data_IF_994725443458
#
_entry.id   IF_994725443458
#
_cell.length_a   1.000
_cell.length_b   1.000
_cell.length_c   1.000
_cell.angle_alpha   90.00
_cell.angle_beta   90.00
_cell.angle_gamma   90.00
#
_symmetry.space_group_name_H-M   'P 1'
#
loop_
_entity.id
_entity.type
_entity.pdbx_description
1 polymer ?
#
# COMPACT_ATOMS: atom_id res chain seq x y z
N UNK A 1 -8.95 -16.01 -7.68
CA UNK A 1 -9.08 -15.42 -6.30
C UNK A 1 -9.38 -14.36 -6.16
N UNK A 2 -10.73 -14.67 -5.03
CA UNK A 2 -11.93 -13.47 -4.08
C UNK A 2 -11.28 -12.81 -3.58
N UNK A 3 -11.46 -11.23 -3.26
CA UNK A 3 -11.64 -10.57 -2.15
C UNK A 3 -12.52 -10.21 -1.75
N UNK A 4 -12.36 -10.33 -0.39
CA UNK A 4 -13.67 -10.43 0.68
C UNK A 4 -13.91 -9.13 1.57
N UNK A 5 -14.37 -8.08 2.02
CA UNK A 5 -13.81 -6.70 2.71
C UNK A 5 -14.93 -7.08 3.88
N UNK A 6 -15.51 -6.83 4.90
CA UNK A 6 -15.98 -6.83 6.54
C UNK A 6 -15.73 -5.59 7.41
N UNK A 7 -16.50 -5.27 7.78
CA UNK A 7 -16.21 -4.44 8.78
C UNK A 7 -16.05 -2.68 8.33
N UNK A 8 -16.01 -1.83 9.55
CA UNK A 8 -15.60 -0.75 8.99
C UNK A 8 -14.24 0.08 8.52
N UNK A 9 -13.01 -0.92 8.72
CA UNK A 9 -11.54 -0.65 8.10
C UNK A 9 -11.42 -1.92 7.35
N UNK A 10 -12.75 -2.28 6.73
CA UNK A 10 -11.97 -3.03 5.67
C UNK A 10 -12.29 -2.32 3.93
N UNK A 11 -11.73 -1.41 3.85
CA UNK A 11 -11.93 -0.53 2.99
C UNK A 11 -11.19 -1.10 1.40
N UNK A 12 -10.87 0.40 0.94
CA UNK A 12 -9.68 0.16 -0.50
C UNK A 12 -8.72 0.09 -0.35
N UNK A 13 -8.38 0.45 0.94
CA UNK A 13 -6.46 0.04 1.57
C UNK A 13 -6.47 -1.84 1.52
N UNK A 14 -7.31 -1.89 2.01
CA UNK A 14 -7.02 -3.33 2.31
C UNK A 14 -7.61 -4.37 1.05
N UNK A 15 -8.35 -4.01 0.00
CA UNK A 15 -8.68 -4.70 -1.66
C UNK A 15 -7.32 -4.55 -2.54
N UNK A 16 -6.24 -3.19 -1.67
CA UNK A 16 -5.56 -2.97 -2.49
C UNK A 16 -4.10 -3.67 -2.19
N UNK A 17 -4.41 -3.64 -0.71
CA UNK A 17 -3.00 -4.64 -0.17
C UNK A 17 -3.20 -6.15 -0.60
N UNK A 18 -4.53 -6.92 -0.64
CA UNK A 18 -4.76 -7.96 -1.37
C UNK A 18 -3.99 -8.30 -2.29
N UNK A 19 -4.11 -7.07 -3.00
CA UNK A 19 -3.91 -7.18 -4.98
C UNK A 19 -2.96 -6.85 -5.42
N UNK A 20 -1.73 -6.45 -4.59
CA UNK A 20 -0.42 -6.38 -4.01
C UNK A 20 0.46 -7.91 -4.65
N UNK A 21 -0.43 -8.83 -3.87
CA UNK A 21 0.31 -10.58 -3.92
C UNK A 21 -0.94 -11.09 -5.05
N UNK A 22 -2.20 -10.74 -5.56
CA UNK A 22 -2.68 -11.28 -6.55
C UNK A 22 -3.75 -10.18 -6.81
N UNK A 23 -2.85 -9.69 -8.35
CA UNK A 23 -3.61 -8.69 -9.08
C UNK A 23 -4.04 -8.92 -9.94
N UNK A 24 -4.68 -10.52 -10.00
CA UNK A 24 -5.95 -10.36 -10.73
C UNK A 24 -7.12 -11.01 -9.74
N UNK A 25 -7.12 -10.53 -8.69
CA UNK A 25 -8.11 -10.90 -7.57
C UNK A 25 -9.59 -10.06 -7.82
N UNK A 26 -10.67 -10.70 -7.57
CA UNK A 26 -11.68 -9.87 -8.23
C UNK A 26 -12.89 -9.72 -6.45
N UNK A 27 -13.34 -8.41 -5.98
CA UNK A 27 -13.98 -8.19 -5.15
C UNK A 27 -15.26 -9.21 -4.92
N UNK A 28 -15.84 -9.57 -4.23
CA UNK A 28 -16.81 -10.23 -3.63
C UNK A 28 -17.18 -10.57 -1.92
N UNK A 29 -18.87 -10.64 -2.71
CA UNK A 29 -19.52 -10.15 -1.20
C UNK A 29 -19.61 -11.37 -0.60
N UNK A 30 -19.53 -12.42 -0.60
CA UNK A 30 -19.97 -14.05 -0.29
C UNK A 30 -18.75 -14.60 -0.24
N UNK A 31 -18.70 -15.64 1.02
CA UNK A 31 -17.42 -16.49 0.87
C UNK A 31 -17.65 -17.78 -0.34
N UNK A 32 -16.80 -17.79 -1.03
CA UNK A 32 -17.15 -18.94 -2.08
C UNK A 32 -16.77 -20.40 -1.64
N UNK A 33 -17.54 -21.32 -2.00
CA UNK A 33 -17.41 -22.45 -0.84
C UNK A 33 -16.03 -23.37 -1.88
N UNK A 34 -15.84 -23.39 -2.95
CA UNK A 34 -15.07 -23.87 -3.49
C UNK A 34 -12.82 -23.20 -4.21
N UNK A 35 -13.83 -21.77 -3.95
CA UNK A 35 -12.45 -20.97 -4.53
C UNK A 35 -11.54 -20.54 -4.26
N UNK A 36 -10.36 -20.03 -4.10
CA UNK A 36 -9.34 -19.52 -3.47
C UNK A 36 -9.54 -17.59 -2.38
N UNK A 37 -9.38 -17.67 -1.74
CA UNK A 37 -10.07 -16.28 -1.46
C UNK A 37 -9.41 -15.73 -0.29
N UNK A 38 -9.23 -14.54 0.12
CA UNK A 38 -8.81 -14.00 0.92
C UNK A 38 -9.98 -12.77 1.41
N UNK A 39 -10.28 -13.37 2.70
CA UNK A 39 -11.05 -12.28 3.82
C UNK A 39 -10.36 -11.28 4.91
N UNK A 40 -10.76 -10.04 4.61
CA UNK A 40 -10.00 -9.26 5.48
C UNK A 40 -11.66 -8.79 6.58
N UNK A 41 -11.77 -8.72 7.74
CA UNK A 41 -12.35 -8.72 8.58
C UNK A 41 -11.99 -7.59 9.73
N UNK A 42 -12.52 -6.52 10.05
CA UNK A 42 -12.86 -5.42 11.42
C UNK A 42 -13.82 -5.47 11.93
N UNK A 43 -13.02 -5.49 13.23
CA UNK A 43 -14.31 -5.16 14.30
C UNK A 43 -14.10 -4.10 14.92
N UNK A 44 -14.94 -4.10 16.44
CA UNK A 44 -14.16 -2.79 16.99
C UNK A 44 -12.88 -2.71 17.56
N UNK A 45 -12.63 -3.97 18.15
CA UNK A 45 -11.07 -3.83 18.63
C UNK A 45 -9.81 -5.17 18.06
N UNK A 46 -10.50 -5.90 16.89
CA UNK A 46 -10.22 -6.78 16.69
C UNK A 46 -10.29 -7.06 15.02
N UNK A 47 -9.37 -7.52 14.39
CA UNK A 47 -8.81 -7.37 12.92
C UNK A 47 -9.00 -9.12 12.73
N UNK A 48 -9.29 -9.52 11.53
CA UNK A 48 -8.50 -10.88 11.18
C UNK A 48 -8.92 -10.59 9.77
N UNK A 49 -7.37 -11.66 9.19
CA UNK A 49 -7.50 -12.38 7.86
C UNK A 49 -7.44 -13.62 7.48
N UNK A 50 -8.06 -14.30 7.09
CA UNK A 50 -8.23 -15.63 6.72
C UNK A 50 -8.50 -15.56 5.13
N UNK A 51 -7.17 -16.57 4.75
CA UNK A 51 -6.92 -16.55 3.53
C UNK A 51 -7.26 -18.42 3.45
N UNK A 52 -8.14 -18.72 2.23
CA UNK A 52 -7.68 -19.85 1.38
C UNK A 52 -7.12 -20.11 0.16
N UNK A 53 -6.36 -20.96 0.22
CA UNK A 53 -4.94 -21.27 -1.08
C UNK A 53 -5.13 -22.47 -1.37
N UNK A 54 -5.06 -22.95 -2.70
CA UNK A 54 -5.20 -24.20 -2.54
C UNK A 54 -5.52 -25.35 -1.98
N UNK A 55 -7.22 -25.26 -1.40
CA UNK A 55 -7.80 -25.95 -0.61
C UNK A 55 -7.37 -26.11 0.95
N UNK A 56 -5.99 -25.47 1.42
CA UNK A 56 -5.55 -25.09 2.98
C UNK A 56 -6.34 -23.42 3.69
N UNK A 57 -6.51 -23.38 4.15
CA UNK A 57 -7.11 -22.20 5.58
C UNK A 57 -5.78 -22.08 5.90
N UNK A 58 -5.31 -20.61 5.66
CA UNK A 58 -4.52 -19.59 6.67
C UNK A 58 -5.45 -18.55 7.40
N UNK A 59 -4.60 -17.73 8.70
CA UNK A 59 -5.63 -16.96 9.11
C UNK A 59 -4.13 -16.27 9.73
N UNK A 60 -4.72 -14.97 10.49
CA UNK A 60 -4.37 -14.11 11.37
C UNK A 60 -5.40 -13.15 12.14
N UNK A 61 -5.27 -13.46 13.72
CA UNK A 61 -5.55 -12.35 14.14
C UNK A 61 -5.00 -11.07 14.75
N UNK A 62 -5.45 -10.21 15.17
CA UNK A 62 -4.49 -9.13 15.94
C UNK A 62 -5.91 -8.26 17.04
N UNK A 63 -5.29 -7.86 18.07
CA UNK A 63 -6.20 -7.00 19.25
C UNK A 63 -5.50 -5.68 18.76
N UNK A 64 -5.98 -4.66 18.23
CA UNK A 64 -5.93 -3.60 18.06
C UNK A 64 -6.68 -2.94 19.03
N UNK A 65 -4.96 -1.66 19.30
CA UNK A 65 -4.88 -0.32 20.46
C UNK A 65 -5.77 0.01 19.68
N UNK A 66 -6.82 0.88 20.74
CA UNK A 66 -7.65 2.13 20.75
C UNK A 66 -6.92 3.04 20.22
N UNK A 67 -5.74 3.54 19.89
CA UNK A 67 -4.90 4.26 19.24
C UNK A 67 -4.58 4.43 18.12
N UNK A 68 -4.55 3.06 17.32
CA UNK A 68 -4.10 2.29 16.51
C UNK A 68 -5.21 3.13 15.19
N UNK A 69 -4.36 3.38 13.90
CA UNK A 69 -5.82 3.85 12.92
C UNK A 69 -5.58 2.30 12.14
N UNK A 70 -7.15 2.10 12.48
CA UNK A 70 -7.68 1.05 11.75
C UNK A 70 -7.13 0.26 10.95
N UNK A 71 -7.55 1.22 9.72
CA UNK A 71 -7.34 0.61 8.34
C UNK A 71 -5.81 0.45 8.32
N UNK A 72 -5.16 0.88 8.61
CA UNK A 72 -3.82 0.71 8.88
C UNK A 72 -3.47 -0.84 9.29
N UNK A 73 -4.20 -0.75 10.64
CA UNK A 73 -3.69 -1.68 11.55
C UNK A 73 -4.27 -3.36 10.74
N UNK A 74 -5.23 -3.46 10.24
CA UNK A 74 -5.78 -3.82 9.39
C UNK A 74 -4.54 -4.85 7.84
N UNK A 75 -4.74 -3.62 7.40
CA UNK A 75 -3.56 -3.77 6.07
C UNK A 75 -1.80 -4.30 6.49
N UNK A 76 -1.89 -3.72 7.51
CA UNK A 76 -0.51 -4.80 8.08
C UNK A 76 -0.41 -5.95 8.52
N UNK A 77 -2.02 -6.59 8.85
CA UNK A 77 -1.58 -7.65 9.62
C UNK A 77 -2.06 -8.59 8.25
N UNK A 78 -2.79 -7.91 7.43
CA UNK A 78 -2.82 -8.87 6.24
C UNK A 78 -1.73 -8.98 5.45
N UNK A 79 -1.02 -7.85 4.78
CA UNK A 79 -0.05 -7.69 4.34
C UNK A 79 1.25 -8.69 4.87
N UNK A 80 1.31 -8.71 6.25
CA UNK A 80 2.16 -9.77 7.11
C UNK A 80 1.78 -11.17 6.87
N UNK A 81 0.57 -11.50 6.59
CA UNK A 81 0.25 -12.67 6.25
C UNK A 81 0.38 -13.24 5.11
N UNK A 82 -0.08 -12.55 3.89
CA UNK A 82 -0.06 -12.24 2.49
C UNK A 82 1.78 -12.64 2.32
N UNK A 83 2.61 -11.91 2.56
CA UNK A 83 3.98 -11.78 2.55
C UNK A 83 4.46 -13.63 2.81
N UNK A 84 4.03 -14.01 3.68
CA UNK A 84 4.38 -14.89 4.64
C UNK A 84 3.80 -15.82 3.62
N UNK A 85 2.51 -16.05 3.54
CA UNK A 85 2.35 -17.15 2.72
C UNK A 85 2.81 -17.43 1.19
N UNK A 86 3.00 -16.54 0.43
CA UNK A 86 3.36 -16.16 -0.85
C UNK A 86 4.91 -16.19 -1.16
N UNK A 87 5.73 -15.83 0.09
CA UNK A 87 7.05 -15.75 0.06
C UNK A 87 7.29 -14.70 -0.66
N UNK A 88 6.54 -13.78 -1.36
CA UNK A 88 6.25 -12.09 -1.92
C UNK A 88 6.67 -11.25 -1.61
N UNK A 89 7.93 -10.40 -1.52
CA UNK A 89 8.33 -9.59 -0.85
C UNK A 89 8.67 -8.03 -1.95
N UNK A 90 7.05 -7.18 -1.89
CA UNK A 90 6.85 -6.28 -2.52
C UNK A 90 7.59 -5.06 -2.04
N UNK A 91 8.63 -4.60 -3.27
CA UNK A 91 9.82 -3.97 -3.16
C UNK A 91 9.31 -2.40 -2.37
N UNK A 92 7.87 -1.95 -3.01
CA UNK A 92 7.60 -0.85 -2.29
C UNK A 92 6.31 -0.90 -1.06
N UNK A 93 6.13 -2.39 -0.21
CA UNK A 93 5.96 -2.86 0.76
C UNK A 93 4.31 -2.56 0.41
N UNK A 94 3.67 -2.02 1.14
CA UNK A 94 2.33 -1.39 1.64
C UNK A 94 1.69 -0.28 0.79
N UNK A 95 2.64 0.53 0.20
CA UNK A 95 2.61 1.44 -0.40
C UNK A 95 1.47 1.51 -1.56
N UNK A 96 0.32 1.91 -1.65
CA UNK A 96 -0.76 1.51 -2.87
C UNK A 96 -1.10 3.12 -3.26
N UNK A 97 -1.25 3.45 -4.43
CA UNK A 97 -1.63 4.31 -4.93
C UNK A 97 -0.77 5.75 -4.95
N UNK A 98 -0.01 6.11 -4.05
CA UNK A 98 0.70 7.29 -3.55
C UNK A 98 1.94 7.40 -4.84
N UNK A 99 2.47 8.42 -4.39
CA UNK A 99 3.74 8.69 -4.86
C UNK A 99 5.23 8.83 -3.65
N UNK A 100 5.59 7.79 -3.99
CA UNK A 100 7.07 7.69 -2.67
C UNK A 100 7.64 8.84 -2.34
N UNK A 101 8.18 9.88 -3.87
CA UNK A 101 9.03 10.73 -3.92
C UNK A 101 7.83 12.38 -2.87
N UNK A 102 6.96 11.89 -3.37
CA UNK A 102 6.00 13.26 -2.60
C UNK A 102 5.79 13.07 -1.30
N UNK A 103 6.24 11.97 -0.31
CA UNK A 103 6.10 11.61 0.63
C UNK A 103 7.07 12.11 1.56
N UNK A 104 8.32 11.98 0.94
CA UNK A 104 9.60 12.71 1.10
C UNK A 104 9.66 14.07 1.23
N UNK A 105 9.36 14.86 0.39
CA UNK A 105 9.14 16.25 0.19
C UNK A 105 7.69 16.70 1.27
N UNK A 106 7.12 16.12 1.69
CA UNK A 106 5.88 16.08 1.92
C UNK A 106 6.07 16.56 3.72
N UNK A 107 6.77 15.01 4.14
CA UNK A 107 7.77 15.15 5.35
C UNK A 107 9.10 16.16 5.88
N UNK A 108 9.98 16.24 4.69
CA UNK A 108 11.19 17.14 4.70
C UNK A 108 10.05 18.67 4.74
N UNK A 109 9.18 18.92 4.19
CA UNK A 109 8.53 20.79 4.26
C UNK A 109 7.81 20.27 5.67
N UNK A 110 7.31 19.38 6.15
CA UNK A 110 6.86 19.10 7.79
C UNK A 110 7.92 19.04 8.88
N UNK A 111 9.41 19.24 8.45
CA UNK A 111 10.38 19.44 9.25
C UNK A 111 10.76 18.12 9.95
N UNK A 112 10.34 17.13 9.34
CA UNK A 112 10.67 16.29 10.21
C UNK A 112 12.25 15.70 9.59
N UNK A 113 12.68 14.54 10.76
CA UNK A 113 14.11 14.47 10.15
C UNK A 113 14.12 13.11 9.27
N UNK A 114 15.43 12.65 8.80
CA UNK A 114 15.54 11.94 7.71
C UNK A 114 15.43 10.86 8.78
N UNK A 115 16.02 10.35 9.62
CA UNK A 115 15.37 9.23 10.12
C UNK A 115 13.56 8.62 10.27
N UNK A 116 13.33 9.76 10.45
CA UNK A 116 11.93 9.30 10.85
C UNK A 116 11.12 9.31 9.43
N UNK A 117 11.83 10.11 8.56
CA UNK A 117 11.56 9.60 6.76
C UNK A 117 12.22 7.79 6.62
N UNK A 118 13.06 7.81 6.96
CA UNK A 118 13.63 6.51 7.25
C UNK A 118 12.33 5.14 7.79
N UNK A 119 11.91 5.50 8.91
CA UNK A 119 11.19 4.48 10.22
C UNK A 119 9.75 4.42 8.84
N UNK A 120 9.58 5.55 8.94
CA UNK A 120 8.07 6.04 7.30
C UNK A 120 8.13 4.78 6.59
N UNK A 121 9.49 4.80 6.20
CA UNK A 121 9.73 4.10 4.53
C UNK A 121 9.65 2.49 4.69
N UNK A 122 10.49 2.31 6.25
CA UNK A 122 11.02 0.51 5.93
C UNK A 122 9.95 0.36 7.19
N UNK A 123 9.69 0.64 8.11
CA UNK A 123 8.90 0.22 9.04
C UNK A 123 7.30 0.31 8.77
N UNK A 124 6.93 1.39 8.53
CA UNK A 124 5.28 1.44 8.38
C UNK A 124 4.90 1.61 7.38
N UNK A 125 5.19 1.43 6.20
CA UNK A 125 5.42 0.95 5.03
C UNK A 125 5.88 -0.35 4.37
N UNK A 126 6.53 -0.69 5.17
CA UNK A 126 7.75 -2.11 4.85
C UNK A 126 8.63 -1.96 3.52
N UNK A 127 8.88 -0.79 3.38
CA UNK A 127 9.24 -0.65 1.54
C UNK A 127 10.98 -1.06 2.05
N UNK A 128 11.19 -1.76 0.54
CA UNK A 128 12.42 -2.57 0.60
C UNK A 128 13.59 -0.93 0.84
N UNK A 129 14.83 -1.20 1.64
CA UNK A 129 15.87 -0.38 1.64
C UNK A 129 15.99 0.08 0.37
N UNK A 130 16.61 -0.59 -0.45
CA UNK A 130 16.74 -0.09 -2.03
C UNK A 130 15.55 0.78 -3.07
N UNK A 131 14.58 -0.08 -2.72
CA UNK A 131 13.27 1.43 -3.12
C UNK A 131 13.38 2.77 -2.54
N UNK A 132 13.55 2.64 -0.92
CA UNK A 132 13.70 4.12 0.19
C UNK A 132 14.75 4.86 -0.72
N UNK A 133 15.88 3.89 -0.80
CA UNK A 133 17.21 4.90 -0.99
C UNK A 133 17.18 5.23 -2.35
N UNK A 134 15.90 4.87 -3.68
CA UNK A 134 15.99 5.14 -4.61
C UNK A 134 14.92 6.60 -4.75
N UNK A 135 14.05 6.21 -4.05
CA UNK A 135 12.91 7.65 -3.59
C UNK A 135 13.68 8.79 -3.31
N UNK A 136 14.54 8.29 -2.16
CA UNK A 136 15.17 9.51 -1.48
C UNK A 136 16.29 10.19 -2.59
N UNK A 137 17.14 9.62 -3.54
CA UNK A 137 17.89 10.01 -4.59
C UNK A 137 17.24 10.96 -5.28
N UNK A 138 15.66 10.51 -5.63
CA UNK A 138 14.85 11.11 -6.69
C UNK A 138 14.80 12.71 -5.93
N UNK A 139 14.62 12.74 -4.53
CA UNK A 139 13.73 13.74 -3.87
C UNK A 139 15.00 15.11 -4.02
N UNK A 140 16.11 14.15 -3.69
CA UNK A 140 17.34 15.21 -3.72
C UNK A 140 17.75 15.49 -4.66
N UNK A 141 17.37 15.17 -5.88
CA UNK A 141 17.59 15.77 -7.63
C UNK A 141 17.07 16.76 -7.94
N UNK A 142 15.34 16.34 -7.33
CA UNK A 142 14.36 17.13 -7.56
C UNK A 142 14.16 18.63 -6.50
N UNK A 143 15.01 18.78 -5.79
CA UNK A 143 15.09 19.51 -4.58
C UNK A 143 15.45 20.56 -5.48
N UNK A 144 16.38 20.92 -5.64
CA UNK A 144 17.39 22.42 -6.44
C UNK A 144 16.14 23.17 -7.07
N UNK A 145 14.85 22.23 -8.40
CA UNK A 145 14.23 22.35 -8.73
C UNK A 145 13.17 22.98 -8.61
N UNK A 146 12.35 22.47 -7.24
CA UNK A 146 11.44 23.07 -6.81
C UNK A 146 11.83 23.52 -5.95
N UNK A 147 13.35 24.24 -4.94
CA UNK A 147 13.15 24.97 -4.27
C UNK A 147 13.33 26.49 -5.32
N UNK A 148 13.92 26.28 -6.76
CA UNK A 148 13.98 27.57 -7.81
C UNK A 148 13.02 28.05 -7.87
N UNK A 149 11.51 27.14 -7.95
CA UNK A 149 10.46 27.59 -8.65
C UNK A 149 9.76 28.60 -8.00
N UNK A 150 9.01 29.62 -9.13
CA UNK A 150 8.43 30.87 -9.02
C UNK A 150 7.05 30.40 -8.18
N UNK A 151 6.51 30.13 -7.10
CA UNK A 151 5.06 29.95 -6.51
C UNK A 151 4.32 30.34 -7.44
N UNK A 152 4.18 31.68 -8.54
CA UNK A 152 3.11 32.45 -8.92
C UNK A 152 3.20 31.45 -10.42
N UNK A 153 4.39 30.35 -10.75
CA UNK A 153 4.27 29.99 -12.05
C UNK A 153 3.82 28.77 -12.23
N UNK A 154 2.83 28.50 -13.43
CA UNK A 154 1.96 27.60 -13.67
C UNK A 154 2.70 26.62 -14.43
N UNK A 155 2.49 25.26 -14.53
CA UNK A 155 2.52 24.27 -15.45
C UNK A 155 1.56 23.80 -16.04
N UNK A 156 1.86 23.93 -17.45
CA UNK A 156 1.22 23.34 -18.45
C UNK A 156 1.02 21.94 -18.44
N UNK A 157 0.56 20.90 -18.96
CA UNK A 157 0.25 19.27 -19.04
C UNK A 157 -0.53 19.63 -20.67
N UNK A 158 0.24 19.15 -21.83
CA UNK A 158 -0.75 19.07 -23.17
C UNK A 158 -0.98 17.26 -23.06
N UNK A 159 -1.63 17.10 -22.81
CA UNK A 159 -1.82 14.86 -22.92
C UNK A 159 -2.60 15.16 -24.01
N UNK A 160 -2.44 14.04 -24.90
CA UNK A 160 -3.24 13.51 -25.91
C UNK A 160 -3.84 11.84 -25.53
N UNK A 161 -5.08 11.98 -25.15
CA UNK A 161 -5.64 10.93 -24.38
C UNK A 161 -5.80 10.06 -25.53
N UNK A 162 -5.61 9.84 -27.29
CA UNK A 162 -5.62 8.66 -28.14
C UNK A 162 -4.67 8.16 -28.87
N UNK A 163 -3.78 7.47 -28.42
CA UNK A 163 -2.94 7.24 -29.67
C UNK A 163 -3.63 5.89 -30.47
N UNK A 164 -3.30 6.37 -32.05
CA UNK A 164 -3.89 5.32 -33.12
C UNK A 164 -3.18 4.01 -33.36
N UNK A 165 -1.81 4.00 -32.98
CA UNK A 165 -1.41 2.78 -32.72
C UNK A 165 -0.62 2.35 -31.12
N UNK A 166 -0.09 1.47 -31.01
CA UNK A 166 0.80 0.95 -30.03
C UNK A 166 2.19 1.13 -29.82
N UNK A 167 2.76 1.89 -29.42
CA UNK A 167 4.39 2.03 -29.38
C UNK A 167 4.63 0.58 -29.09
N UNK A 168 5.89 0.19 -30.04
CA UNK A 168 6.37 -1.65 -29.79
C UNK A 168 7.76 -0.97 -29.27
#
# INVERSE_FOLDING_TARGET
MQIILRGPAAGYEAEHTARIFFPGAEKAENLPETEDFVLAESHEMTDLILVRKDGRIYWRTDLRSPEADPEYALCKLEFGLLKDLTGIDPPWGMMTGVRPVRIIHDLRAAGESEETIAEKFLDHFACTPEKFKLALGIADLQRPVLDAADPMACSIYAGIPFCPTRCS
#
